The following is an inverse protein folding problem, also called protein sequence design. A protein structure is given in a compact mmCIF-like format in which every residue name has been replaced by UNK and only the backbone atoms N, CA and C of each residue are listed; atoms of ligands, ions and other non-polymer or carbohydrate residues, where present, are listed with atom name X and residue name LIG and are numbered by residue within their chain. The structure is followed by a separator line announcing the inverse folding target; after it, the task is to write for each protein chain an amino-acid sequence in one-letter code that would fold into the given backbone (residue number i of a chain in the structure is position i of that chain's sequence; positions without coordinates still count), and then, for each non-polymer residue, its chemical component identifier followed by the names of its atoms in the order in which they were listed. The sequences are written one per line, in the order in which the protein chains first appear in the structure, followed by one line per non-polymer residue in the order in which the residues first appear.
data_IF_477929038396
#
_entry.id   IF_477929038396
#
_cell.length_a   1.000
_cell.length_b   1.000
_cell.length_c   1.000
_cell.angle_alpha   90.00
_cell.angle_beta   90.00
_cell.angle_gamma   90.00
#
_symmetry.space_group_name_H-M   'P 1'
#
loop_
_entity.id
_entity.type
_entity.pdbx_description
1 polymer ?
#
# COMPACT_ATOMS: atom_id res chain seq x y z
N UNK A 1 26.97 -13.91 -0.64
CA UNK A 1 26.67 -14.62 -2.08
C UNK A 1 27.67 -15.02 -2.98
N UNK A 2 27.63 -16.35 -2.97
CA UNK A 2 28.68 -17.00 -3.76
C UNK A 2 28.23 -16.51 -5.51
N UNK A 3 29.06 -15.67 -6.13
CA UNK A 3 29.03 -16.04 -7.51
C UNK A 3 29.19 -16.88 -8.19
N UNK A 4 28.49 -17.63 -9.03
CA UNK A 4 28.44 -18.97 -9.53
C UNK A 4 28.93 -18.05 -11.32
N UNK A 5 30.48 -18.28 -11.54
CA UNK A 5 30.91 -18.08 -12.94
C UNK A 5 30.37 -19.17 -13.83
N UNK A 6 29.82 -19.09 -14.83
CA UNK A 6 29.72 -20.46 -15.95
C UNK A 6 30.06 -19.80 -17.47
N UNK A 7 31.02 -20.37 -17.83
CA UNK A 7 31.35 -19.92 -19.53
C UNK A 7 31.86 -18.20 -19.48
N UNK A 8 32.33 -17.74 -18.74
CA UNK A 8 32.72 -16.17 -18.70
C UNK A 8 31.49 -15.31 -18.14
N UNK A 9 30.41 -15.77 -18.38
CA UNK A 9 29.32 -14.96 -17.33
C UNK A 9 29.33 -14.98 -16.21
N UNK A 10 29.04 -14.20 -15.45
CA UNK A 10 28.60 -13.60 -13.93
C UNK A 10 27.67 -13.39 -13.82
N UNK A 11 26.52 -13.88 -12.67
CA UNK A 11 25.24 -13.97 -12.45
C UNK A 11 25.41 -12.38 -11.52
N UNK A 12 24.29 -11.37 -11.95
CA UNK A 12 24.01 -10.49 -11.69
C UNK A 12 22.61 -10.58 -10.46
N UNK A 13 21.62 -10.87 -11.20
CA UNK A 13 20.62 -11.38 -10.24
C UNK A 13 19.61 -12.51 -10.68
N UNK A 14 18.84 -12.41 -10.01
CA UNK A 14 17.69 -13.98 -9.98
C UNK A 14 16.47 -13.37 -9.53
N UNK A 15 15.22 -13.52 -10.10
CA UNK A 15 13.95 -13.16 -9.72
C UNK A 15 13.06 -13.93 -10.27
N UNK A 16 11.73 -14.14 -9.89
CA UNK A 16 10.39 -14.97 -10.22
C UNK A 16 9.40 -14.29 -10.61
N UNK A 17 8.49 -13.92 -11.71
CA UNK A 17 7.38 -13.93 -12.28
C UNK A 17 6.71 -14.52 -11.54
N UNK A 18 5.85 -14.37 -10.56
CA UNK A 18 4.62 -14.90 -10.33
C UNK A 18 3.31 -14.82 -10.99
N UNK A 19 2.44 -15.62 -11.60
CA UNK A 19 1.34 -15.24 -12.28
C UNK A 19 -0.13 -16.14 -11.37
N UNK A 20 -0.37 -15.17 -10.42
CA UNK A 20 -1.32 -15.45 -9.55
C UNK A 20 -0.57 -16.64 -8.68
N UNK A 21 -1.09 -17.54 -8.23
CA UNK A 21 -0.69 -18.68 -7.32
C UNK A 21 0.72 -19.55 -7.70
N UNK A 22 1.34 -19.36 -9.37
CA UNK A 22 1.77 -19.95 -10.31
C UNK A 22 3.35 -19.33 -10.17
N UNK A 23 4.10 -19.70 -9.84
CA UNK A 23 5.62 -18.97 -10.60
C UNK A 23 5.70 -19.81 -12.03
N UNK A 24 5.04 -18.67 -12.82
CA UNK A 24 5.12 -18.96 -14.29
C UNK A 24 6.27 -19.04 -14.98
N UNK A 25 7.25 -17.92 -14.18
CA UNK A 25 8.71 -18.01 -15.15
C UNK A 25 9.78 -17.28 -14.09
N UNK A 26 10.75 -18.17 -14.18
CA UNK A 26 12.12 -17.53 -13.67
C UNK A 26 12.95 -16.75 -14.43
N UNK A 27 13.33 -15.50 -14.00
CA UNK A 27 14.38 -14.79 -14.68
C UNK A 27 15.46 -14.94 -13.95
N UNK A 28 16.42 -14.97 -14.99
CA UNK A 28 17.87 -14.42 -14.36
C UNK A 28 18.70 -13.35 -14.99
N UNK A 29 20.00 -12.91 -14.63
CA UNK A 29 20.64 -12.08 -15.40
C UNK A 29 21.98 -12.28 -15.05
N UNK A 30 22.42 -11.84 -16.49
CA UNK A 30 23.95 -12.66 -15.99
C UNK A 30 24.57 -11.30 -16.78
N UNK A 31 26.19 -11.09 -16.74
CA UNK A 31 26.98 -10.03 -17.27
C UNK A 31 27.79 -10.50 -18.07
N UNK A 32 28.07 -10.65 -18.96
CA UNK A 32 29.36 -11.16 -20.23
C UNK A 32 29.97 -9.47 -20.54
N UNK A 33 30.95 -9.58 -20.75
CA UNK A 33 32.08 -8.93 -21.16
C UNK A 33 31.34 -7.12 -22.01
N UNK A 34 30.80 -7.36 -22.86
CA UNK A 34 30.13 -6.35 -23.86
C UNK A 34 28.56 -6.60 -23.57
N UNK A 35 28.00 -6.95 -22.81
CA UNK A 35 26.37 -7.31 -22.90
C UNK A 35 25.95 -7.85 -21.54
N UNK A 36 24.28 -7.37 -21.46
CA UNK A 36 23.52 -8.00 -20.30
C UNK A 36 22.65 -9.15 -21.09
N UNK A 37 23.23 -10.35 -20.44
CA UNK A 37 21.97 -11.93 -21.02
C UNK A 37 20.97 -11.92 -20.00
N UNK A 38 19.58 -11.72 -20.51
CA UNK A 38 18.66 -12.27 -19.73
C UNK A 38 18.63 -13.77 -20.08
N UNK A 39 17.96 -14.59 -19.15
CA UNK A 39 17.58 -16.39 -19.50
C UNK A 39 16.52 -16.16 -18.35
N UNK A 40 14.79 -16.14 -19.50
CA UNK A 40 13.88 -16.34 -18.74
C UNK A 40 13.68 -18.11 -19.08
N UNK A 41 13.46 -18.08 -17.62
CA UNK A 41 13.10 -19.91 -17.72
C UNK A 41 11.72 -20.25 -17.62
N UNK A 42 10.74 -20.95 -18.15
CA UNK A 42 9.43 -21.75 -18.45
C UNK A 42 9.52 -22.70 -17.73
N UNK A 43 10.02 -23.69 -16.82
CA UNK A 43 9.56 -24.70 -16.84
C UNK A 43 10.70 -25.53 -17.65
N UNK A 44 10.17 -25.48 -19.02
CA UNK A 44 10.70 -26.90 -20.10
C UNK A 44 11.62 -26.28 -21.30
N UNK A 45 11.32 -24.30 -21.15
CA UNK A 45 11.71 -23.85 -22.20
C UNK A 45 12.49 -23.04 -21.43
N UNK A 46 13.83 -22.63 -22.33
CA UNK A 46 15.02 -21.56 -21.36
C UNK A 46 14.91 -20.57 -23.05
N UNK A 47 14.40 -19.11 -23.05
CA UNK A 47 14.67 -18.13 -23.65
C UNK A 47 15.76 -17.05 -23.35
N UNK A 48 16.86 -16.89 -24.27
CA UNK A 48 17.55 -16.23 -24.09
C UNK A 48 18.09 -15.16 -24.87
N UNK A 49 17.82 -13.75 -24.15
CA UNK A 49 17.93 -12.58 -24.84
C UNK A 49 18.96 -11.59 -24.28
N UNK A 50 20.27 -11.45 -25.41
CA UNK A 50 21.38 -10.20 -25.45
C UNK A 50 21.38 -8.91 -25.60
N UNK A 51 21.43 -8.59 -24.53
CA UNK A 51 21.50 -6.26 -24.74
C UNK A 51 22.78 -6.06 -24.38
N UNK A 52 23.36 -5.58 -25.62
CA UNK A 52 24.99 -5.09 -25.91
C UNK A 52 24.60 -3.62 -25.07
N UNK A 53 25.72 -3.69 -24.34
CA UNK A 53 26.15 -2.20 -23.64
C UNK A 53 26.36 -0.84 -24.85
N UNK A 54 26.95 -1.26 -25.57
CA UNK A 54 26.93 -0.06 -26.70
C UNK A 54 25.13 0.23 -26.96
N UNK A 55 24.50 -0.51 -26.97
CA UNK A 55 22.73 -0.10 -27.73
C UNK A 55 21.93 0.31 -26.45
N UNK A 56 22.39 0.10 -24.89
CA UNK A 56 21.76 0.56 -23.92
C UNK A 56 21.71 1.82 -24.35
N UNK A 57 20.26 2.74 -24.19
CA UNK A 57 19.71 4.05 -24.14
C UNK A 57 19.12 4.40 -22.98
N UNK A 58 19.11 3.53 -21.92
CA UNK A 58 19.04 3.72 -20.61
C UNK A 58 18.11 2.61 -19.73
N UNK A 59 18.66 2.94 -18.26
CA UNK A 59 17.69 2.03 -17.53
C UNK A 59 16.21 2.76 -16.66
N UNK A 60 15.31 2.32 -16.26
CA UNK A 60 14.55 2.94 -15.74
C UNK A 60 14.57 1.99 -14.32
N UNK A 61 14.11 2.64 -12.77
CA UNK A 61 14.03 2.49 -11.94
C UNK A 61 12.55 3.09 -11.22
N UNK A 62 11.29 2.37 -11.67
CA UNK A 62 10.50 2.84 -10.62
C UNK A 62 9.73 1.80 -9.63
N UNK A 63 9.25 2.62 -8.28
CA UNK A 63 8.31 2.03 -7.72
C UNK A 63 7.15 1.36 -7.84
N UNK A 64 7.22 -0.11 -7.54
CA UNK A 64 5.37 -0.40 -8.00
C UNK A 64 4.55 -0.28 -6.76
N UNK A 65 2.78 0.09 -7.14
CA UNK A 65 1.84 0.20 -5.86
C UNK A 65 1.66 -1.34 -5.85
N UNK A 66 1.88 -2.47 -6.39
CA UNK A 66 1.54 -3.63 -6.10
C UNK A 66 2.10 -4.40 -4.68
N UNK A 67 3.14 -3.94 -4.24
CA UNK A 67 3.85 -4.39 -3.16
C UNK A 67 2.96 -3.70 -1.76
N UNK A 68 3.13 -2.05 -1.97
CA UNK A 68 2.48 -1.23 -1.10
C UNK A 68 0.72 -1.75 -0.55
N UNK A 69 0.27 -2.36 -1.89
CA UNK A 69 -1.37 -2.92 -1.59
C UNK A 69 -0.97 -4.02 -1.14
N UNK A 70 -0.80 -5.01 -1.34
CA UNK A 70 -0.07 -6.44 -0.81
C UNK A 70 0.23 -6.41 1.33
N UNK A 71 0.85 -5.30 1.51
CA UNK A 71 1.64 -5.11 2.83
C UNK A 71 0.16 -4.38 3.73
N UNK A 72 -0.39 -3.41 2.93
CA UNK A 72 -1.45 -3.07 3.32
C UNK A 72 -2.40 -4.29 3.35
N UNK A 73 -3.07 -5.29 3.01
CA UNK A 73 -3.85 -6.01 2.76
C UNK A 73 -3.32 -7.34 4.27
N UNK A 74 -2.33 -7.26 4.06
CA UNK A 74 -1.61 -8.16 5.52
C UNK A 74 -1.32 -7.43 6.56
N UNK A 75 -1.56 -6.11 6.36
CA UNK A 75 -1.93 -5.34 7.81
C UNK A 75 -3.45 -5.40 8.02
N UNK A 76 -4.09 -5.65 6.96
CA UNK A 76 -5.54 -5.80 7.14
C UNK A 76 -6.04 -6.92 8.11
N UNK A 77 -5.32 -8.02 7.53
CA UNK A 77 -5.65 -9.20 8.12
C UNK A 77 -5.19 -9.36 9.70
N UNK A 78 -3.92 -8.72 9.57
CA UNK A 78 -3.53 -8.43 10.91
C UNK A 78 -4.07 -8.16 11.73
N UNK A 79 -4.40 -6.78 11.67
CA UNK A 79 -5.21 -5.88 12.50
C UNK A 79 -6.73 -6.53 12.94
N UNK A 80 -7.44 -7.25 11.90
CA UNK A 80 -8.20 -7.80 12.23
C UNK A 80 -8.25 -9.31 12.90
N UNK A 81 -7.08 -9.75 12.53
CA UNK A 81 -6.87 -11.04 13.53
C UNK A 81 -6.36 -10.86 14.98
N UNK A 82 -5.69 -9.47 15.18
CA UNK A 82 -5.52 -9.38 16.36
C UNK A 82 -6.86 -8.89 17.11
N UNK A 83 -7.38 -8.13 16.41
CA UNK A 83 -8.54 -7.50 16.99
C UNK A 83 -9.88 -8.70 17.31
N UNK A 84 -9.81 -9.67 16.82
CA UNK A 84 -10.42 -10.28 17.30
C UNK A 84 -9.68 -12.04 17.89
N UNK A 85 -8.34 -11.58 18.23
CA UNK A 85 -7.80 -13.07 19.01
C UNK A 85 -7.85 -12.57 20.42
N UNK A 86 -7.59 -11.06 20.83
CA UNK A 86 -7.48 -10.25 22.06
C UNK A 86 -8.23 -10.40 23.05
N UNK A 87 -9.71 -10.05 22.45
CA UNK A 87 -10.84 -10.43 23.42
C UNK A 87 -11.09 -12.02 23.21
N UNK A 88 -11.14 -12.49 22.73
CA UNK A 88 -10.95 -13.96 22.53
C UNK A 88 -9.83 -14.85 23.85
N UNK A 89 -8.52 -14.33 23.66
CA UNK A 89 -7.63 -14.39 24.70
C UNK A 89 -8.16 -13.93 26.24
N UNK A 90 -8.82 -12.57 26.55
CA UNK A 90 -9.44 -12.33 27.96
C UNK A 90 -10.84 -12.46 28.05
N UNK A 91 -11.69 -13.40 27.00
CA UNK A 91 -12.97 -13.23 27.08
C UNK A 91 -13.16 -14.87 27.55
N UNK A 92 -12.44 -15.74 26.98
CA UNK A 92 -12.61 -17.19 26.60
C UNK A 92 -12.95 -17.64 25.69
N UNK A 93 -12.86 -17.55 24.81
CA UNK A 93 -13.43 -17.67 23.61
C UNK A 93 -12.46 -19.44 23.22
N UNK A 94 -13.50 -20.31 22.90
CA UNK A 94 -12.63 -21.67 22.74
C UNK A 94 -11.25 -21.98 22.25
N UNK A 95 -10.73 -22.73 22.95
CA UNK A 95 -9.24 -22.97 22.29
C UNK A 95 -8.58 -22.84 20.95
N UNK A 96 -9.82 -23.88 20.37
CA UNK A 96 -9.64 -23.65 19.02
C UNK A 96 -9.80 -22.51 18.18
N UNK A 97 -10.84 -21.83 18.61
CA UNK A 97 -10.68 -20.04 18.03
C UNK A 97 -9.70 -19.37 18.57
N UNK A 98 -9.28 -19.57 19.42
CA UNK A 98 -8.07 -18.51 19.48
C UNK A 98 -6.59 -19.12 18.84
N UNK A 99 -6.60 -20.43 18.83
CA UNK A 99 -5.43 -21.30 18.10
C UNK A 99 -5.45 -20.71 16.69
N UNK A 100 -6.61 -20.70 15.93
CA UNK A 100 -6.76 -20.59 14.93
C UNK A 100 -6.71 -19.03 14.51
N UNK A 101 -7.22 -17.90 14.88
CA UNK A 101 -6.88 -16.14 15.05
C UNK A 101 -5.68 -15.96 15.28
N UNK A 102 -5.21 -16.87 16.21
CA UNK A 102 -3.62 -16.41 16.87
C UNK A 102 -2.73 -16.96 16.09
N UNK A 103 -2.65 -17.88 15.38
CA UNK A 103 -2.25 -18.36 14.28
C UNK A 103 -2.03 -17.65 12.54
N UNK A 104 -3.03 -17.10 12.75
CA UNK A 104 -3.11 -16.43 11.64
C UNK A 104 -3.24 -14.78 11.76
N UNK A 105 -2.84 -14.36 12.67
CA UNK A 105 -2.10 -13.27 13.66
C UNK A 105 -0.71 -13.43 13.38
N UNK A 106 -0.28 -14.46 13.61
CA UNK A 106 1.15 -15.02 13.41
C UNK A 106 1.84 -14.89 12.14
N UNK A 107 1.15 -15.72 11.63
CA UNK A 107 1.60 -15.86 10.31
C UNK A 107 1.60 -14.28 8.84
N UNK A 108 0.57 -13.60 9.39
CA UNK A 108 0.32 -12.38 8.59
C UNK A 108 1.35 -11.34 9.29
N UNK A 109 1.70 -11.36 10.48
CA UNK A 109 3.14 -10.62 11.59
C UNK A 109 4.15 -11.47 10.45
N UNK A 110 4.76 -12.32 10.41
CA UNK A 110 5.74 -13.37 9.83
C UNK A 110 5.90 -12.79 8.30
N UNK A 111 4.77 -12.55 7.39
CA UNK A 111 4.63 -12.33 5.96
C UNK A 111 4.97 -10.66 5.89
N UNK A 112 4.11 -9.96 6.88
CA UNK A 112 4.64 -8.39 6.87
C UNK A 112 6.27 -8.10 7.21
N UNK A 113 6.55 -8.76 8.32
CA UNK A 113 7.94 -8.87 9.12
C UNK A 113 9.34 -8.68 7.49
N UNK A 114 8.60 -9.93 7.06
CA UNK A 114 9.40 -10.82 6.12
C UNK A 114 9.19 -9.55 4.90
N UNK A 115 8.07 -8.87 4.51
CA UNK A 115 8.09 -7.66 3.33
C UNK A 115 8.87 -6.67 4.02
N UNK A 116 9.20 -6.26 4.92
CA UNK A 116 9.74 -5.13 5.37
C UNK A 116 10.86 -5.32 5.53
N UNK A 117 11.54 -6.28 6.19
CA UNK A 117 12.93 -6.75 5.66
C UNK A 117 13.33 -6.46 4.16
N UNK A 118 12.06 -7.60 3.61
CA UNK A 118 13.28 -7.58 1.92
C UNK A 118 13.16 -6.19 1.42
N UNK A 119 12.71 -5.15 1.57
CA UNK A 119 12.80 -3.83 1.64
C UNK A 119 10.97 -3.43 -0.04
N UNK A 120 11.06 -2.25 -0.67
CA UNK A 120 9.75 -2.38 -1.03
C UNK A 120 10.35 -2.91 -2.62
N UNK A 121 9.41 -3.24 -3.84
CA UNK A 121 8.92 -3.74 -4.81
C UNK A 121 9.48 -2.61 -5.81
N UNK A 122 10.09 -2.99 -6.69
CA UNK A 122 10.28 -2.02 -8.13
C UNK A 122 10.09 -2.43 -9.46
N UNK A 123 9.90 -2.07 -10.42
CA UNK A 123 10.06 -2.38 -11.80
C UNK A 123 11.63 -1.62 -12.60
N UNK A 124 12.04 -2.57 -12.96
CA UNK A 124 13.64 -2.13 -13.69
C UNK A 124 12.88 -2.23 -15.03
N UNK A 125 13.21 -1.64 -16.05
CA UNK A 125 13.21 -1.52 -17.42
C UNK A 125 14.24 -1.06 -17.99
N UNK A 126 14.69 -2.05 -18.87
CA UNK A 126 16.23 -1.08 -20.21
C UNK A 126 15.10 -0.84 -21.46
N UNK A 127 15.58 0.03 -21.26
CA UNK A 127 14.79 0.32 -23.21
C UNK A 127 16.55 0.61 -24.03
N UNK A 128 16.28 -0.13 -25.04
CA UNK A 128 17.18 -0.19 -26.26
C UNK A 128 16.52 0.69 -27.33
N UNK A 129 17.86 1.36 -28.40
CA UNK A 129 17.09 1.95 -29.80
C UNK A 129 15.82 1.58 -30.31
N UNK A 130 15.57 0.13 -30.07
CA UNK A 130 14.75 -0.82 -30.67
C UNK A 130 13.74 -1.19 -29.76
N UNK A 131 13.65 -1.30 -28.40
CA UNK A 131 12.94 -2.02 -27.63
C UNK A 131 12.84 -1.32 -26.22
N UNK A 132 11.81 -1.59 -25.71
CA UNK A 132 11.87 -1.28 -24.10
C UNK A 132 11.85 -2.76 -23.70
N UNK A 133 12.40 -3.13 -22.67
CA UNK A 133 12.22 -4.47 -21.47
C UNK A 133 12.20 -4.48 -20.37
N UNK A 134 11.25 -5.21 -19.97
CA UNK A 134 11.18 -5.05 -18.53
C UNK A 134 12.18 -6.67 -17.22
N UNK A 135 13.34 -6.03 -16.80
CA UNK A 135 14.09 -6.96 -15.82
C UNK A 135 13.64 -7.04 -14.56
N UNK A 136 12.16 -8.41 -14.43
CA UNK A 136 11.74 -9.37 -13.30
C UNK A 136 12.34 -9.58 -12.36
N UNK A 137 14.08 -9.83 -12.77
CA UNK A 137 14.97 -10.19 -12.16
C UNK A 137 14.95 -8.96 -11.10
N UNK A 138 14.97 -7.71 -11.16
CA UNK A 138 15.29 -6.62 -10.38
C UNK A 138 13.63 -5.89 -9.58
N UNK A 139 12.93 -7.26 -9.04
CA UNK A 139 12.18 -6.70 -8.34
C UNK A 139 11.70 -6.13 -7.19
N UNK A 140 13.07 -5.90 -6.62
CA UNK A 140 13.15 -5.34 -4.89
C UNK A 140 14.45 -4.37 -5.05
N UNK A 141 13.98 -3.51 -4.32
CA UNK A 141 14.90 -1.79 -4.25
C UNK A 141 16.27 -2.20 -3.98
N UNK A 142 16.31 -3.13 -2.75
CA UNK A 142 17.48 -3.47 -2.14
C UNK A 142 18.45 -4.18 -3.00
N UNK A 143 18.08 -4.95 -4.08
CA UNK A 143 18.80 -5.78 -4.94
C UNK A 143 18.75 -4.82 -6.40
N UNK A 144 18.11 -4.06 -6.70
CA UNK A 144 17.94 -2.99 -7.94
C UNK A 144 18.88 -2.23 -8.18
N UNK A 145 19.15 -1.81 -7.20
CA UNK A 145 19.83 -0.73 -6.40
C UNK A 145 21.81 -1.32 -6.78
N UNK A 146 22.14 -1.87 -5.88
CA UNK A 146 22.95 -2.33 -6.27
C UNK A 146 23.69 -2.80 -8.16
N UNK A 147 22.87 -3.75 -8.57
CA UNK A 147 22.78 -4.44 -9.91
C UNK A 147 22.89 -2.88 -10.80
N UNK A 148 22.01 -2.01 -10.64
CA UNK A 148 22.23 -0.88 -11.47
C UNK A 148 23.69 -0.27 -11.54
N UNK A 149 24.21 -0.22 -10.52
CA UNK A 149 25.03 0.09 -10.18
C UNK A 149 26.54 -0.32 -10.68
N UNK A 150 26.73 -1.58 -11.01
CA UNK A 150 27.60 -2.72 -11.66
C UNK A 150 26.77 -2.44 -13.18
N UNK A 151 25.48 -2.42 -13.47
CA UNK A 151 25.50 -1.82 -14.90
C UNK A 151 26.01 -0.74 -15.47
N UNK A 152 25.67 0.27 -15.02
CA UNK A 152 25.92 1.54 -15.09
C UNK A 152 27.70 1.43 -15.04
N UNK A 153 28.40 0.93 -14.30
CA UNK A 153 29.91 1.08 -14.66
C UNK A 153 30.22 0.27 -16.03
N UNK A 154 29.82 -1.01 -16.06
CA UNK A 154 30.03 -1.41 -17.61
C UNK A 154 29.42 -0.83 -18.67
N UNK A 155 28.32 -0.27 -18.25
CA UNK A 155 27.77 0.51 -19.62
C UNK A 155 28.91 2.24 -20.00
N UNK A 156 29.65 2.85 -18.91
CA UNK A 156 29.73 4.11 -19.01
C UNK A 156 31.27 3.52 -19.34
N UNK A 157 31.72 2.21 -19.46
CA UNK A 157 33.43 1.95 -19.49
C UNK A 157 32.96 1.85 -20.91
N UNK A 158 31.72 1.78 -21.87
CA UNK A 158 31.62 1.08 -23.27
C UNK A 158 31.29 2.47 -24.29
N UNK A 159 30.21 3.43 -23.44
CA UNK A 159 29.63 4.83 -24.15
C UNK A 159 30.68 6.00 -23.59
N UNK A 160 30.90 5.64 -22.33
CA UNK A 160 31.65 6.74 -21.29
C UNK A 160 30.74 7.02 -20.31
N UNK A 161 31.02 8.25 -19.23
CA UNK A 161 30.40 8.42 -18.56
C UNK A 161 29.46 9.62 -18.81
N UNK A 162 28.07 9.55 -18.28
CA UNK A 162 27.14 10.76 -18.42
C UNK A 162 27.79 12.18 -17.45
N UNK A 163 27.53 13.11 -18.79
CA UNK A 163 27.73 14.17 -17.50
C UNK A 163 26.21 14.83 -17.10
N UNK A 164 26.19 15.01 -16.31
CA UNK A 164 25.11 15.59 -15.66
C UNK A 164 24.58 16.95 -16.07
N UNK A 165 25.34 17.73 -16.22
CA UNK A 165 25.32 18.75 -16.93
C UNK A 165 25.04 19.34 -18.88
N UNK A 166 25.22 18.01 -19.36
CA UNK A 166 24.61 17.93 -20.80
C UNK A 166 23.60 17.41 -20.74
N UNK A 167 22.95 16.72 -19.47
CA UNK A 167 21.68 15.94 -19.76
C UNK A 167 20.68 17.04 -19.28
N UNK A 168 21.13 17.65 -18.64
CA UNK A 168 20.09 18.98 -17.94
C UNK A 168 20.12 20.22 -19.06
N UNK A 169 21.01 20.23 -19.80
CA UNK A 169 20.92 20.96 -21.07
C UNK A 169 20.19 20.48 -21.85
N UNK A 170 20.32 19.01 -22.18
CA UNK A 170 19.48 18.21 -23.07
C UNK A 170 18.08 18.50 -22.73
N UNK A 171 17.45 18.44 -21.38
CA UNK A 171 16.31 18.72 -20.93
C UNK A 171 15.50 20.14 -20.89
N UNK A 172 16.81 21.05 -20.98
CA UNK A 172 16.42 22.21 -21.00
C UNK A 172 16.47 23.35 -22.23
N UNK A 173 17.32 22.38 -23.20
CA UNK A 173 16.61 22.91 -24.52
C UNK A 173 15.72 21.93 -25.22
N UNK A 174 15.13 21.10 -25.05
CA UNK A 174 14.06 20.58 -25.54
C UNK A 174 14.60 19.83 -26.64
N UNK A 175 15.92 19.52 -27.31
CA UNK A 175 16.37 18.94 -28.33
C UNK A 175 16.25 17.38 -28.45
N UNK A 176 15.60 16.66 -28.89
CA UNK A 176 16.12 15.41 -29.13
C UNK A 176 16.67 14.89 -29.52
N UNK A 177 17.90 13.67 -29.13
CA UNK A 177 18.84 13.17 -29.47
C UNK A 177 18.24 12.46 -30.94
N UNK A 178 18.81 13.05 -31.66
CA UNK A 178 18.40 12.74 -33.13
C UNK A 178 18.88 10.75 -33.23
N UNK A 179 17.78 10.74 -34.16
CA UNK A 179 17.46 9.31 -34.90
C UNK A 179 16.77 8.13 -34.26
N UNK A 180 15.88 7.54 -34.20
CA UNK A 180 15.22 6.51 -34.61
C UNK A 180 13.90 6.02 -33.88
N UNK A 181 12.87 7.27 -33.60
CA UNK A 181 11.64 7.08 -33.31
C UNK A 181 10.96 8.20 -34.33
N UNK A 182 10.14 7.40 -35.08
CA UNK A 182 9.15 8.43 -35.74
C UNK A 182 7.43 7.72 -35.26
N UNK A 183 7.30 8.04 -34.12
CA UNK A 183 5.85 8.09 -33.37
C UNK A 183 6.16 8.92 -32.09
N UNK A 184 7.33 10.39 -31.95
CA UNK A 184 7.30 11.23 -30.57
C UNK A 184 6.91 12.19 -30.43
N UNK A 185 6.05 13.06 -31.45
CA UNK A 185 5.59 14.27 -31.12
C UNK A 185 4.38 14.66 -30.69
N UNK A 186 3.50 13.80 -30.02
CA UNK A 186 2.13 14.21 -29.90
C UNK A 186 2.57 14.09 -28.59
N UNK A 187 3.17 13.21 -27.18
CA UNK A 187 3.18 13.45 -26.16
C UNK A 187 4.54 14.24 -25.17
N UNK A 188 5.22 14.96 -26.22
CA UNK A 188 6.20 15.14 -25.73
C UNK A 188 5.76 16.98 -24.97
N UNK A 189 5.05 17.18 -24.52
CA UNK A 189 4.73 18.54 -23.70
C UNK A 189 4.35 18.32 -22.51
N UNK A 190 3.79 16.83 -22.22
CA UNK A 190 2.97 16.53 -21.24
C UNK A 190 4.13 16.37 -19.74
N UNK A 191 3.92 17.22 -19.17
CA UNK A 191 4.55 17.05 -17.85
C UNK A 191 4.68 15.74 -17.26
N UNK A 192 5.49 14.74 -16.71
CA UNK A 192 5.26 13.47 -16.38
C UNK A 192 3.61 13.25 -15.47
N UNK A 193 2.33 12.69 -15.68
CA UNK A 193 1.19 13.12 -15.21
C UNK A 193 1.46 12.12 -14.08
N UNK A 194 2.28 12.74 -12.55
CA UNK A 194 2.16 12.03 -11.69
C UNK A 194 0.61 11.29 -11.73
N UNK A 195 0.42 10.05 -11.80
CA UNK A 195 -0.94 9.40 -11.73
C UNK A 195 -2.04 9.68 -11.26
N UNK A 196 -3.10 10.21 -11.53
CA UNK A 196 -4.22 10.94 -11.00
C UNK A 196 -4.83 9.60 -10.50
N UNK A 197 -4.66 10.10 -8.80
CA UNK A 197 -5.20 8.48 -8.24
C UNK A 197 -6.27 8.99 -8.05
N UNK A 198 -7.30 7.75 -8.25
CA UNK A 198 -8.73 7.67 -7.93
C UNK A 198 -8.80 8.06 -6.52
N UNK A 199 -9.78 8.87 -6.13
CA UNK A 199 -9.78 9.62 -4.76
C UNK A 199 -11.13 8.88 -4.02
N UNK A 200 -11.68 8.16 -4.87
CA UNK A 200 -12.66 6.78 -4.03
C UNK A 200 -12.57 6.34 -2.73
N UNK A 201 -10.74 5.88 -2.40
CA UNK A 201 -10.90 5.13 -1.25
C UNK A 201 -11.32 6.16 -0.05
N UNK A 202 -10.43 7.13 -0.57
CA UNK A 202 -10.55 8.56 0.73
C UNK A 202 -12.30 9.00 0.77
N UNK A 203 -12.85 8.80 -0.46
CA UNK A 203 -14.15 9.46 -0.36
C UNK A 203 -14.98 8.26 0.55
N UNK A 204 -14.96 6.88 -0.21
CA UNK A 204 -15.39 5.67 1.36
C UNK A 204 -15.01 6.14 2.48
N UNK A 205 -13.92 6.17 3.10
CA UNK A 205 -13.60 6.41 4.55
C UNK A 205 -14.30 7.57 4.81
N UNK A 206 -14.23 8.62 4.43
CA UNK A 206 -14.95 9.86 4.99
C UNK A 206 -16.55 9.82 5.04
N UNK A 207 -16.90 9.25 4.15
CA UNK A 207 -19.04 8.84 3.93
C UNK A 207 -19.23 7.75 5.06
N UNK A 208 -18.13 6.46 5.24
CA UNK A 208 -18.86 5.58 6.53
C UNK A 208 -17.94 6.44 7.46
N UNK A 209 -17.13 7.50 7.85
CA UNK A 209 -17.12 8.00 9.07
C UNK A 209 -18.35 8.59 9.34
N UNK A 210 -18.96 9.05 8.47
CA UNK A 210 -20.43 10.06 8.70
C UNK A 210 -21.77 9.12 9.14
N UNK A 211 -21.43 7.33 8.22
CA UNK A 211 -22.15 6.50 8.90
C UNK A 211 -22.24 6.07 10.19
N UNK A 212 -21.04 5.51 10.36
CA UNK A 212 -20.24 6.23 11.95
C UNK A 212 -20.66 6.71 12.99
N UNK A 213 -20.81 8.01 12.83
CA UNK A 213 -21.59 9.33 13.31
C UNK A 213 -22.84 8.43 13.65
N UNK A 214 -23.91 8.38 12.56
CA UNK A 214 -25.33 7.94 12.35
C UNK A 214 -25.20 6.78 13.52
N UNK A 215 -24.66 5.96 13.03
CA UNK A 215 -24.45 4.45 13.84
C UNK A 215 -24.58 4.66 15.58
N UNK A 216 -23.55 5.50 15.53
CA UNK A 216 -23.21 5.97 17.30
C UNK A 216 -24.33 6.33 17.94
N UNK A 217 -25.08 7.45 17.06
CA UNK A 217 -26.54 8.35 17.58
C UNK A 217 -27.53 7.38 17.62
N UNK A 218 -27.54 6.34 16.51
CA UNK A 218 -28.67 5.57 17.28
C UNK A 218 -28.45 4.40 18.59
N UNK A 219 -27.39 4.60 18.64
CA UNK A 219 -26.87 3.69 19.35
C UNK A 219 -26.51 4.28 21.54
N UNK A 220 -27.10 5.52 21.45
CA UNK A 220 -27.42 6.16 22.42
C UNK A 220 -28.84 5.65 22.49
N UNK A 221 -29.80 5.61 21.85
CA UNK A 221 -31.31 5.50 22.16
C UNK A 221 -31.40 4.05 22.21
N UNK A 222 -30.72 3.38 21.23
CA UNK A 222 -31.04 2.30 21.18
C UNK A 222 -29.83 0.95 21.52
N UNK A 223 -30.25 -0.28 22.00
CA UNK A 223 -29.28 -1.12 22.52
C UNK A 223 -29.73 -2.55 21.89
N UNK A 224 -28.51 -3.23 21.51
CA UNK A 224 -29.02 -4.87 20.92
C UNK A 224 -27.79 -5.64 20.10
N UNK A 225 -27.98 -6.80 20.51
CA UNK A 225 -26.74 -7.39 19.76
C UNK A 225 -26.50 -7.22 18.14
N UNK A 226 -27.41 -6.84 17.65
CA UNK A 226 -27.18 -6.58 16.15
C UNK A 226 -26.76 -5.48 15.69
N UNK A 227 -27.26 -4.13 16.73
CA UNK A 227 -26.20 -2.84 16.81
C UNK A 227 -24.95 -3.12 17.30
N UNK A 228 -24.59 -3.73 18.04
CA UNK A 228 -23.31 -3.77 18.98
C UNK A 228 -22.26 -4.52 17.29
N UNK A 229 -23.05 -5.76 16.58
CA UNK A 229 -22.14 -6.64 15.76
C UNK A 229 -21.80 -5.28 14.25
N UNK A 230 -23.01 -4.64 14.25
CA UNK A 230 -22.68 -3.81 12.82
C UNK A 230 -21.80 -2.34 13.53
N UNK A 231 -21.72 -2.24 14.86
CA UNK A 231 -20.76 -1.47 14.96
C UNK A 231 -19.12 -1.95 14.91
N UNK A 232 -19.10 -3.56 15.20
CA UNK A 232 -17.43 -3.98 15.22
C UNK A 232 -17.04 -4.03 13.58
N UNK A 233 -18.60 -4.26 12.49
CA UNK A 233 -17.84 -4.70 11.49
C UNK A 233 -17.86 -2.93 10.86
N UNK A 234 -18.71 -2.11 10.93
CA UNK A 234 -18.20 -0.93 10.47
C UNK A 234 -17.06 -0.26 11.24
N UNK A 235 -16.84 -0.12 12.34
CA UNK A 235 -15.27 0.00 12.96
C UNK A 235 -14.14 -0.92 11.91
N UNK A 236 -14.42 -1.89 11.89
CA UNK A 236 -13.16 -2.75 11.14
C UNK A 236 -13.71 -2.21 9.91
N UNK A 237 -14.24 -2.09 9.07
CA UNK A 237 -14.23 -1.72 7.60
C UNK A 237 -13.53 -0.19 7.77
N UNK A 238 -14.07 0.41 8.26
CA UNK A 238 -12.94 1.74 8.73
C UNK A 238 -12.00 1.83 8.49
N UNK A 239 -11.21 1.12 9.80
CA UNK A 239 -9.72 0.33 10.41
C UNK A 239 -9.52 0.70 8.76
N UNK A 240 -9.48 -0.64 7.51
CA UNK A 240 -9.41 -1.38 6.60
C UNK A 240 -9.03 -0.03 5.60
N UNK A 241 -9.95 0.64 5.34
CA UNK A 241 -10.27 1.68 3.92
C UNK A 241 -9.16 2.62 4.51
N UNK A 242 -9.08 3.14 5.91
CA UNK A 242 -8.47 3.98 6.31
C UNK A 242 -6.86 3.28 6.21
N UNK A 243 -6.51 2.47 6.40
CA UNK A 243 -5.13 2.01 6.17
C UNK A 243 -4.67 1.90 4.90
N UNK A 244 -6.06 1.17 3.83
CA UNK A 244 -5.34 1.57 2.53
C UNK A 244 -5.11 2.59 1.97
N UNK A 245 -6.33 3.92 2.38
CA UNK A 245 -6.43 4.72 2.11
C UNK A 245 -4.49 5.57 2.40
N UNK A 246 -4.16 5.45 4.07
CA UNK A 246 -2.81 5.44 4.14
C UNK A 246 -1.53 5.43 3.23
N UNK A 247 -1.98 3.96 3.49
CA UNK A 247 -0.77 3.08 2.40
C UNK A 247 -0.89 3.92 0.34
N UNK A 248 -2.09 3.94 -0.03
CA UNK A 248 -2.33 4.97 -1.12
C UNK A 248 -1.54 5.87 -1.16
N UNK A 249 -1.67 6.50 -0.07
CA UNK A 249 -1.67 8.01 0.30
C UNK A 249 -0.19 8.24 -0.14
N UNK A 250 0.95 7.21 0.29
CA UNK A 250 2.53 7.28 0.39
C UNK A 250 2.96 8.04 -0.81
N UNK A 251 2.34 7.71 -1.99
CA UNK A 251 2.72 7.71 -3.31
C UNK A 251 2.00 8.66 -4.48
N UNK A 252 0.95 9.89 -3.77
CA UNK A 252 0.16 10.32 -4.24
C UNK A 252 0.32 11.80 -4.47
N UNK A 253 -0.42 12.79 -5.45
CA UNK A 253 -0.35 13.75 -5.61
C UNK A 253 -1.65 14.74 -4.61
N UNK A 254 -2.00 13.74 -3.33
CA UNK A 254 -2.80 14.28 -2.56
C UNK A 254 -2.58 15.46 -2.13
N UNK A 255 -3.01 16.44 -2.14
CA UNK A 255 -2.87 17.66 -1.16
C UNK A 255 -3.01 17.28 0.56
N UNK A 256 -1.38 18.15 0.88
CA UNK A 256 -1.24 17.85 2.37
C UNK A 256 -2.45 18.30 3.39
N UNK A 257 -3.50 18.84 3.03
CA UNK A 257 -5.11 18.81 4.12
C UNK A 257 -5.66 17.47 3.94
N UNK A 258 -5.93 16.60 3.03
CA UNK A 258 -6.42 15.87 2.62
C UNK A 258 -5.51 14.33 3.10
N UNK A 259 -4.12 14.72 3.11
CA UNK A 259 -2.99 13.98 3.46
C UNK A 259 -3.29 13.64 5.14
N UNK A 260 -3.11 14.81 6.04
CA UNK A 260 -3.59 14.81 7.33
C UNK A 260 -4.97 14.49 8.14
N UNK A 261 -6.35 14.51 7.36
CA UNK A 261 -7.63 14.43 7.86
C UNK A 261 -7.60 12.56 7.52
N UNK A 262 -6.73 12.13 6.59
CA UNK A 262 -6.83 10.61 6.90
C UNK A 262 -6.08 10.08 7.48
N UNK A 263 -4.87 10.68 8.44
CA UNK A 263 -4.34 10.63 9.62
C UNK A 263 -5.11 10.54 11.09
N UNK A 264 -5.56 11.83 10.82
CA UNK A 264 -6.91 12.03 11.82
C UNK A 264 -7.85 11.42 11.69
N UNK A 265 -8.45 10.37 10.75
CA UNK A 265 -9.19 10.25 11.25
C UNK A 265 -8.41 8.00 11.39
N UNK A 266 -7.40 8.06 10.99
CA UNK A 266 -6.66 6.88 11.83
C UNK A 266 -6.26 6.83 13.78
N UNK A 267 -5.73 7.96 13.69
CA UNK A 267 -5.87 8.36 15.13
C UNK A 267 -7.03 8.31 15.77
N UNK A 268 -8.38 8.41 15.23
CA UNK A 268 -9.58 9.02 16.08
C UNK A 268 -9.87 7.16 16.10
N UNK A 269 -10.04 6.41 15.00
CA UNK A 269 -10.08 5.23 15.11
C UNK A 269 -9.50 4.41 15.91
N UNK A 270 -8.00 4.67 16.07
CA UNK A 270 -6.95 3.68 17.06
C UNK A 270 -7.81 4.74 18.36
N UNK A 271 -8.19 5.31 18.91
CA UNK A 271 -8.52 5.83 20.14
C UNK A 271 -9.87 4.89 20.07
N UNK A 272 -10.88 5.12 19.30
CA UNK A 272 -12.05 4.35 20.15
C UNK A 272 -12.02 3.22 20.03
N UNK A 273 -11.02 2.42 19.19
CA UNK A 273 -11.14 0.78 19.62
C UNK A 273 -9.70 0.76 21.53
N UNK A 274 -8.92 1.89 21.67
CA UNK A 274 -8.23 1.65 22.50
C UNK A 274 -9.31 1.72 23.93
N UNK A 275 -10.56 2.69 23.92
CA UNK A 275 -11.23 2.52 25.02
C UNK A 275 -12.57 2.18 25.29
N UNK A 276 -13.17 1.66 23.63
CA UNK A 276 -13.88 0.17 23.62
C UNK A 276 -13.24 -0.69 24.35
N UNK A 277 -12.29 -1.27 24.21
CA UNK A 277 -11.35 -2.33 25.13
C UNK A 277 -11.45 -2.01 26.71
N UNK A 278 -11.06 -1.28 26.94
CA UNK A 278 -10.65 -0.45 27.89
C UNK A 278 -12.34 -0.80 29.03
N UNK A 279 -13.27 -0.29 28.21
CA UNK A 279 -14.57 -0.44 28.82
C UNK A 279 -15.46 -1.63 28.53
N UNK A 280 -14.52 -2.38 27.72
CA UNK A 280 -14.94 -4.07 27.82
C UNK A 280 -14.13 -4.87 28.77
N UNK A 281 -13.33 -4.55 28.94
CA UNK A 281 -12.52 -5.44 30.25
C UNK A 281 -13.41 -4.74 31.41
N UNK A 282 -13.57 -3.24 31.34
CA UNK A 282 -14.39 -3.22 32.65
C UNK A 282 -15.84 -3.59 32.91
N UNK A 283 -16.16 -3.73 31.98
CA UNK A 283 -17.37 -4.76 31.93
C UNK A 283 -16.93 -6.19 32.52
N UNK A 284 -16.07 -6.86 32.09
CA UNK A 284 -15.78 -7.99 32.28
C UNK A 284 -15.78 -8.04 33.59
N UNK A 285 -15.05 -7.26 34.28
CA UNK A 285 -14.49 -7.31 35.69
C UNK A 285 -15.76 -7.04 36.73
N UNK A 286 -16.86 -6.05 35.88
CA UNK A 286 -18.33 -6.20 36.72
C UNK A 286 -19.20 -6.65 36.97
N UNK A 287 -19.16 -7.85 35.86
CA UNK A 287 -19.72 -9.24 35.47
C UNK A 287 -19.25 -10.10 35.54
N UNK A 288 -18.46 -10.90 36.72
CA UNK A 288 -17.76 -12.14 36.85
C UNK A 288 -18.71 -13.66 36.68
N UNK A 289 -19.48 -13.33 37.24
CA UNK A 289 -20.77 -14.41 36.68
C UNK A 289 -20.54 -14.50 35.14
N UNK A 290 -20.50 -14.05 34.63
CA UNK A 290 -20.28 -14.43 33.18
C UNK A 290 -18.79 -14.50 32.15
N UNK A 291 -17.82 -15.05 33.06
CA UNK A 291 -16.83 -15.26 33.06
C UNK A 291 -16.61 -16.30 32.30
N UNK A 292 -17.53 -17.60 32.73
CA UNK A 292 -16.93 -18.67 31.64
C UNK A 292 -17.86 -19.11 29.91
N UNK A 293 -19.13 -18.04 29.83
CA UNK A 293 -19.69 -17.93 28.73
C UNK A 293 -19.60 -17.04 27.96
N UNK A 294 -18.90 -16.50 27.35
CA UNK A 294 -18.41 -15.32 26.17
C UNK A 294 -19.63 -15.15 25.53
N UNK A 295 -20.61 -15.92 24.97
CA UNK A 295 -22.27 -15.32 24.76
C UNK A 295 -23.17 -14.68 25.53
N UNK A 296 -23.44 -15.02 26.36
CA UNK A 296 -23.69 -14.26 27.38
C UNK A 296 -23.36 -13.29 28.45
N UNK A 297 -22.13 -12.94 27.81
CA UNK A 297 -21.02 -11.88 28.62
C UNK A 297 -21.42 -10.79 27.01
N UNK A 298 -21.42 -11.34 25.86
CA UNK A 298 -21.73 -10.54 24.26
C UNK A 298 -23.00 -9.87 24.75
N UNK A 299 -24.24 -10.48 24.98
CA UNK A 299 -25.74 -10.34 25.72
C UNK A 299 -25.47 -9.36 26.86
N UNK A 300 -25.16 -8.96 27.47
CA UNK A 300 -24.68 -8.32 28.70
C UNK A 300 -24.37 -7.16 28.11
N UNK A 301 -23.05 -7.17 27.04
CA UNK A 301 -22.43 -6.10 26.96
C UNK A 301 -23.54 -5.47 26.12
N UNK A 302 -24.04 -6.19 24.97
CA UNK A 302 -24.90 -5.39 23.60
C UNK A 302 -25.93 -5.06 24.50
N UNK A 303 -26.60 -5.27 25.90
CA UNK A 303 -27.72 -4.96 26.41
C UNK A 303 -27.97 -3.54 27.06
N UNK A 304 -26.29 -3.16 27.39
CA UNK A 304 -26.41 -1.61 28.35
C UNK A 304 -26.85 -0.29 27.62
N UNK A 305 -27.75 -0.12 27.45
CA UNK A 305 -28.02 1.63 27.48
C UNK A 305 -26.85 2.58 27.82
N UNK A 306 -26.65 3.52 26.26
CA UNK A 306 -25.34 4.35 26.99
C UNK A 306 -26.20 5.71 27.83
N UNK A 307 -27.69 5.73 27.76
CA UNK A 307 -28.18 6.70 29.00
C UNK A 307 -28.34 6.24 30.26
N UNK A 308 -27.85 4.78 30.44
CA UNK A 308 -27.59 4.47 31.63
C UNK A 308 -26.32 4.29 32.08
N UNK A 309 -25.66 4.61 31.03
CA UNK A 309 -24.11 4.66 31.25
C UNK A 309 -23.36 5.75 31.18
N UNK A 310 -23.27 6.46 31.95
CA UNK A 310 -22.14 7.83 31.74
C UNK A 310 -21.36 7.69 31.25
N UNK A 311 -20.25 6.25 31.21
CA UNK A 311 -19.11 6.19 30.51
C UNK A 311 -19.19 5.59 29.36
N UNK A 312 -20.39 4.73 28.85
CA UNK A 312 -20.52 4.79 27.34
C UNK A 312 -21.21 6.11 26.95
N UNK A 313 -22.06 6.94 27.63
CA UNK A 313 -22.39 7.86 26.74
C UNK A 313 -21.26 8.77 26.50
N UNK A 314 -20.37 9.43 26.98
CA UNK A 314 -19.18 10.28 26.43
C UNK A 314 -18.54 9.43 26.02
N UNK A 315 -18.19 8.20 25.51
CA UNK A 315 -17.49 7.49 24.25
C UNK A 315 -17.76 8.12 23.27
N UNK A 316 -19.77 7.08 23.34
CA UNK A 316 -20.36 7.49 21.99
C UNK A 316 -20.74 8.82 21.03
N UNK A 317 -20.79 9.98 22.43
CA UNK A 317 -20.67 11.34 21.94
C UNK A 317 -19.14 11.68 21.45
N UNK A 318 -17.95 11.33 22.37
CA UNK A 318 -16.97 11.55 21.65
C UNK A 318 -16.64 11.00 19.97
N UNK A 319 -17.19 9.84 19.49
CA UNK A 319 -17.49 9.26 18.50
C UNK A 319 -18.01 9.75 17.30
N UNK A 320 -19.56 10.12 18.00
CA UNK A 320 -20.21 11.19 17.22
C UNK A 320 -19.44 12.70 16.82
N UNK A 321 -18.97 12.83 17.82
CA UNK A 321 -17.95 14.53 17.17
C UNK A 321 -17.05 14.74 16.19
N UNK A 322 -15.86 13.67 16.67
CA UNK A 322 -14.81 13.18 15.93
C UNK A 322 -15.23 12.34 14.55
N UNK A 323 -16.11 11.47 14.62
CA UNK A 323 -16.59 11.37 13.12
C UNK A 323 -17.18 12.14 12.45
N UNK A 324 -17.79 12.81 12.62
CA UNK A 324 -18.52 13.95 12.22
C UNK A 324 -17.55 15.14 11.55
N UNK A 325 -16.82 15.08 12.55
CA UNK A 325 -15.79 16.65 11.80
C UNK A 325 -15.04 16.07 10.67
N UNK A 326 -14.50 14.60 10.92
CA UNK A 326 -13.30 14.46 10.36
C UNK A 326 -14.31 13.93 8.54
N UNK A 327 -15.02 13.62 8.88
CA UNK A 327 -15.52 12.89 7.81
C UNK A 327 -16.17 14.01 6.70
N UNK A 328 -16.74 15.03 7.46
CA UNK A 328 -17.35 16.04 6.90
C UNK A 328 -15.85 17.15 6.08
N UNK A 329 -15.15 17.38 7.02
CA UNK A 329 -13.72 17.96 6.55
C UNK A 329 -13.17 17.21 5.60
N UNK A 330 -12.97 16.22 5.71
CA UNK A 330 -12.71 14.64 4.33
C UNK A 330 -13.19 15.36 3.55
N UNK A 331 -14.53 14.83 3.64
CA UNK A 331 -15.32 14.95 2.04
C UNK A 331 -15.43 17.03 0.94
N UNK A 332 -15.55 17.64 2.40
CA UNK A 332 -15.45 18.98 1.60
C UNK A 332 -13.85 18.97 1.03
N UNK A 333 -12.90 18.84 1.37
CA UNK A 333 -11.49 18.72 1.62
C UNK A 333 -11.11 18.08 -0.34
N UNK A 334 -11.61 17.12 -0.18
CA UNK A 334 -11.33 16.11 -1.42
C UNK A 334 -12.03 16.45 -2.83
N UNK A 335 -13.56 17.14 -2.49
CA UNK A 335 -14.46 17.91 -3.54
C UNK A 335 -13.63 19.26 -4.18
N UNK A 336 -12.99 19.73 -3.21
CA UNK A 336 -12.41 20.89 -3.96
C UNK A 336 -11.36 20.65 -4.64
N UNK A 337 -10.57 19.59 -3.67
CA UNK A 337 -9.38 18.89 -5.03
C UNK A 337 -9.83 18.20 -6.13
N UNK A 338 -10.95 17.74 -6.41
CA UNK A 338 -11.93 17.06 -7.61
C UNK A 338 -12.11 18.55 -8.46
N UNK A 339 -12.73 19.15 -7.77
CA UNK A 339 -13.48 20.79 -8.73
C UNK A 339 -11.51 21.51 -9.41
N UNK A 340 -10.55 21.31 -8.39
CA UNK A 340 -9.97 22.32 -8.59
C UNK A 340 -8.86 21.29 -9.84
N UNK A 341 -8.96 19.69 -9.84
CA UNK A 341 -8.50 19.15 -11.07
C UNK A 341 -9.37 18.94 -11.91
N UNK A 342 -10.09 19.22 -12.37
CA UNK A 342 -11.00 19.73 -13.38
C UNK A 342 -11.18 20.42 -14.28
N UNK A 343 -10.94 21.97 -13.35
CA UNK A 343 -10.71 22.90 -13.97
C UNK A 343 -9.89 22.97 -15.40
N UNK A 344 -10.15 23.70 -16.47
CA UNK A 344 -9.39 23.93 -17.52
C UNK A 344 -8.18 24.61 -17.14
N UNK A 345 -7.09 24.40 -17.84
CA UNK A 345 -5.57 24.86 -16.98
C UNK A 345 -5.88 26.27 -17.60
N UNK A 346 -5.18 27.51 -16.96
CA UNK A 346 -5.45 28.84 -16.84
C UNK A 346 -4.85 29.40 -18.55
N UNK A 347 -5.78 29.73 -19.61
CA UNK A 347 -5.38 30.34 -21.10
C UNK A 347 -3.81 31.22 -20.43
N UNK A 348 -2.71 31.08 -21.45
CA UNK A 348 -1.77 31.36 -21.44
C UNK A 348 -2.09 32.59 -21.84
N UNK A 349 -1.41 33.76 -21.46
CA UNK A 349 -1.50 34.99 -21.80
C UNK A 349 -0.88 35.04 -23.41
N UNK A 350 -1.12 35.78 -24.29
CA UNK A 350 -0.87 36.02 -25.64
C UNK A 350 0.71 36.78 -25.38
N UNK A 351 1.48 36.12 -25.95
CA UNK A 351 2.98 36.71 -26.11
C UNK A 351 3.50 37.55 -26.64
#
# INVERSE_FOLDING_TARGET
MARKTHNGYTRLAKGRRASGLVVATRQSLWLGEDHLLVVNNHGYTEDYKRFYFAQVQGVVLHQTPGGTLRMGLLLFVLLGSTLTLLPGLIFGWPATMNWVTGSLTGICAALLLIGQVKGPTCSCTIHTAVQSHRLHALHRLRHAVPALQQLRECIELVQGPLDPAQLTQIMMDGTPPLAGSRTRTAERGRKPQLRAIKTTTHAAVFVLLLGDCIHSAIRITQSGIALLAIGMLTGTALTVLTVLALVRQQNSTLPLSVRRTTWFAAGHLGICQAIGMVYAIICAISHPETSGDSWNRMKAMAAIQALESPGLMAILIYAIIASLVIGATGLRLLERHRIAASAPPPLQPPL
#
